data_IF_115635741842
#
_entry.id   IF_115635741842
#
_cell.length_a   1.000
_cell.length_b   1.000
_cell.length_c   1.000
_cell.angle_alpha   90.00
_cell.angle_beta   90.00
_cell.angle_gamma   90.00
#
_symmetry.space_group_name_H-M   'P 1'
#
loop_
_entity.id
_entity.type
_entity.pdbx_description
1 polymer ?
#
# COMPACT_ATOMS: atom_id res chain seq x y z
N UNK A 1 20.99 -13.22 -10.61
CA UNK A 1 19.99 -13.31 -10.33
C UNK A 1 19.05 -14.70 -10.16
N UNK A 2 18.46 -14.98 -8.78
CA UNK A 2 18.21 -16.28 -8.54
C UNK A 2 17.17 -16.09 -9.75
N UNK A 3 16.78 -17.49 -10.43
CA UNK A 3 15.12 -17.49 -10.63
C UNK A 3 14.10 -18.19 -9.52
N UNK A 4 13.19 -17.36 -9.89
CA UNK A 4 12.23 -17.83 -9.14
C UNK A 4 11.59 -18.67 -9.54
N UNK A 5 11.16 -19.59 -8.59
CA UNK A 5 10.46 -20.98 -9.24
C UNK A 5 8.86 -20.47 -9.89
N UNK A 6 8.82 -21.62 -10.97
CA UNK A 6 7.66 -21.20 -12.13
C UNK A 6 6.29 -20.83 -11.31
N UNK A 7 5.91 -22.01 -10.41
CA UNK A 7 5.02 -21.51 -9.32
C UNK A 7 4.83 -20.23 -8.71
N UNK A 8 5.57 -19.29 -8.66
CA UNK A 8 5.94 -17.96 -7.91
C UNK A 8 5.28 -17.13 -9.15
N UNK A 9 6.34 -17.25 -10.15
CA UNK A 9 5.86 -16.46 -11.67
C UNK A 9 4.18 -16.84 -11.88
N UNK A 10 3.88 -17.96 -11.95
CA UNK A 10 2.31 -17.93 -12.02
C UNK A 10 1.26 -17.48 -11.13
N UNK A 11 1.63 -17.83 -10.46
CA UNK A 11 1.20 -16.39 -8.86
C UNK A 11 0.78 -15.17 -8.95
N UNK A 12 2.24 -14.50 -9.61
CA UNK A 12 2.64 -13.61 -10.01
C UNK A 12 1.78 -12.51 -11.23
N UNK A 13 2.29 -13.47 -12.11
CA UNK A 13 1.19 -12.93 -13.78
C UNK A 13 0.29 -13.26 -14.27
N UNK A 14 -0.21 -14.42 -13.38
CA UNK A 14 -1.43 -15.30 -14.18
C UNK A 14 -2.88 -14.78 -12.92
N UNK A 15 -2.46 -15.64 -11.67
CA UNK A 15 -3.07 -15.46 -10.58
C UNK A 15 -3.44 -14.29 -9.79
N UNK A 16 -2.28 -13.29 -10.30
CA UNK A 16 -2.27 -12.59 -9.48
C UNK A 16 -2.45 -11.78 -8.47
N UNK A 17 -2.02 -13.17 -7.16
CA UNK A 17 -2.33 -13.07 -5.85
C UNK A 17 -1.39 -12.32 -4.93
N UNK A 18 -0.11 -12.17 -5.39
CA UNK A 18 0.68 -11.45 -5.03
C UNK A 18 1.36 -9.84 -5.43
N UNK A 19 -0.06 -9.31 -5.94
CA UNK A 19 0.24 -7.86 -6.93
C UNK A 19 -1.28 -7.39 -6.31
N UNK A 20 -0.64 -5.83 -6.73
CA UNK A 20 -2.02 -5.25 -6.14
C UNK A 20 -1.99 -3.81 -7.77
N UNK A 21 -2.96 -3.43 -8.21
CA UNK A 21 -3.60 -2.69 -9.22
C UNK A 21 -3.70 -1.06 -8.49
N UNK A 22 -2.42 -0.76 -9.06
CA UNK A 22 -2.67 0.92 -8.69
C UNK A 22 -3.95 1.67 -9.75
N UNK A 23 -4.13 1.18 -10.39
CA UNK A 23 -5.35 2.17 -11.56
C UNK A 23 -6.07 0.93 -12.03
N UNK A 24 -7.01 1.27 -13.01
CA UNK A 24 -7.50 0.50 -13.88
C UNK A 24 -6.91 0.24 -15.43
N UNK A 25 -5.72 0.69 -15.43
CA UNK A 25 -4.96 0.72 -16.62
C UNK A 25 -4.42 -0.72 -16.66
N UNK A 26 -4.34 -1.11 -17.79
CA UNK A 26 -3.52 -2.67 -18.00
C UNK A 26 -2.55 -3.16 -17.86
N UNK A 27 -1.69 -2.22 -17.57
CA UNK A 27 -0.09 -2.18 -17.16
C UNK A 27 -0.07 -1.30 -15.66
N UNK A 28 -1.12 -1.71 -14.51
CA UNK A 28 -0.70 -0.84 -13.21
C UNK A 28 -0.38 -1.97 -12.28
N UNK A 29 -0.70 -3.56 -12.51
CA UNK A 29 0.21 -4.82 -11.47
C UNK A 29 1.67 -4.33 -11.15
N UNK A 30 1.35 -4.22 -9.60
CA UNK A 30 2.59 -4.22 -8.61
C UNK A 30 2.80 -5.22 -7.43
N UNK A 31 3.93 -5.36 -7.22
CA UNK A 31 4.38 -6.41 -6.07
C UNK A 31 3.56 -5.28 -4.89
N UNK A 32 2.94 -6.36 -3.65
CA UNK A 32 2.31 -5.82 -2.68
C UNK A 32 3.23 -5.26 -2.03
N UNK A 33 4.75 -5.80 -1.78
CA UNK A 33 6.17 -4.96 -1.18
C UNK A 33 6.02 -3.55 -1.73
N UNK A 34 6.73 -3.30 -3.07
CA UNK A 34 6.73 -2.37 -3.60
C UNK A 34 5.75 -1.58 -3.78
N UNK A 35 4.17 -1.95 -3.23
CA UNK A 35 3.25 -0.82 -3.13
C UNK A 35 3.57 -0.60 -1.71
N UNK A 36 3.62 -1.55 -1.24
CA UNK A 36 3.68 -0.91 0.73
C UNK A 36 4.85 -0.14 0.76
N UNK A 37 6.46 -0.04 0.15
CA UNK A 37 7.09 0.72 0.21
C UNK A 37 6.88 2.24 -0.60
N UNK A 38 5.76 1.71 -1.40
CA UNK A 38 5.72 3.57 -1.89
C UNK A 38 4.99 4.17 -1.23
N UNK A 39 3.99 3.28 -0.31
CA UNK A 39 3.06 3.99 0.49
C UNK A 39 3.78 4.51 1.32
N UNK A 40 4.44 3.75 1.87
CA UNK A 40 5.51 3.93 2.94
C UNK A 40 6.81 5.35 2.81
N UNK A 41 6.74 5.76 1.33
CA UNK A 41 7.80 6.91 1.09
C UNK A 41 6.77 8.05 1.24
N UNK A 42 5.26 7.40 0.67
CA UNK A 42 4.74 9.16 1.09
C UNK A 42 4.33 9.20 2.17
N UNK A 43 4.09 8.31 3.58
CA UNK A 43 4.37 8.62 4.78
C UNK A 43 5.41 9.09 5.61
N UNK A 44 6.55 8.72 5.02
CA UNK A 44 7.83 8.47 5.80
C UNK A 44 8.32 10.70 4.81
N UNK A 45 7.87 10.57 3.68
CA UNK A 45 8.04 12.23 3.27
C UNK A 45 7.40 12.99 3.98
N UNK A 46 6.35 12.89 4.54
CA UNK A 46 5.82 13.71 5.36
C UNK A 46 6.37 13.98 6.66
N UNK A 47 7.40 13.43 7.13
CA UNK A 47 7.84 13.17 8.68
C UNK A 47 7.91 11.82 8.82
N UNK A 48 7.35 11.06 8.94
CA UNK A 48 6.83 9.72 9.14
C UNK A 48 6.31 9.85 10.56
N UNK A 49 6.30 8.63 11.35
CA UNK A 49 5.98 8.39 13.00
C UNK A 49 6.23 9.70 13.53
N UNK A 50 7.99 9.60 13.74
CA UNK A 50 8.17 10.96 14.28
C UNK A 50 7.68 12.06 14.03
N UNK A 51 7.52 12.84 12.88
CA UNK A 51 6.83 13.71 12.43
C UNK A 51 5.16 14.10 12.50
N UNK A 52 4.78 12.93 12.49
CA UNK A 52 3.55 12.73 12.78
C UNK A 52 3.24 12.99 14.41
N UNK A 53 3.98 12.44 15.60
CA UNK A 53 3.99 12.40 17.10
C UNK A 53 4.30 13.42 17.05
N UNK A 54 5.30 14.32 16.55
CA UNK A 54 5.88 15.54 17.01
C UNK A 54 4.73 16.92 16.68
N UNK A 55 4.14 16.78 15.56
CA UNK A 55 3.50 18.01 15.47
C UNK A 55 2.08 18.04 15.97
N UNK A 56 1.38 18.40 16.54
CA UNK A 56 0.15 17.97 17.27
C UNK A 56 -0.88 18.20 16.29
N UNK A 57 -1.16 19.12 15.50
CA UNK A 57 -1.30 19.36 14.12
C UNK A 57 -1.92 17.94 13.36
N UNK A 58 -0.58 17.24 13.02
CA UNK A 58 -0.59 16.20 11.85
C UNK A 58 -1.09 15.25 12.66
N UNK A 59 -0.90 15.01 13.52
CA UNK A 59 -1.33 13.70 14.68
C UNK A 59 -3.04 13.91 14.46
N UNK A 60 -3.62 15.38 14.64
CA UNK A 60 -5.00 14.83 14.74
C UNK A 60 -5.71 15.48 13.76
N UNK A 61 -4.60 15.36 12.60
CA UNK A 61 -5.39 14.75 11.36
C UNK A 61 -5.93 13.56 10.84
N UNK A 62 -4.29 12.91 11.37
CA UNK A 62 -4.46 11.56 11.47
C UNK A 62 -5.58 10.92 12.15
N UNK A 63 -6.15 11.43 13.63
CA UNK A 63 -6.92 10.88 14.35
C UNK A 63 -8.21 11.20 13.80
N UNK A 64 -9.07 11.66 12.92
CA UNK A 64 -9.88 12.67 12.02
C UNK A 64 -9.96 11.56 10.37
N UNK A 65 -8.86 11.37 9.93
CA UNK A 65 -8.60 11.17 8.62
C UNK A 65 -8.60 9.46 8.70
N UNK A 66 -7.66 8.98 10.08
CA UNK A 66 -7.64 7.42 10.24
C UNK A 66 -8.79 6.33 10.26
N UNK A 67 -9.71 6.90 10.96
CA UNK A 67 -10.83 6.14 10.90
C UNK A 67 -11.61 6.16 9.73
N UNK A 68 -11.42 6.89 8.61
CA UNK A 68 -12.06 7.39 7.45
C UNK A 68 -11.76 6.68 6.31
N UNK A 69 -9.70 6.55 6.38
CA UNK A 69 -8.99 5.76 5.40
C UNK A 69 -9.41 3.90 5.80
N UNK A 70 -9.40 3.82 7.04
CA UNK A 70 -10.33 2.48 7.55
C UNK A 70 -11.30 1.53 6.79
N UNK A 71 -12.10 2.60 6.88
CA UNK A 71 -13.51 2.30 6.77
C UNK A 71 -13.08 1.75 4.95
N UNK A 72 -12.33 3.04 4.45
CA UNK A 72 -12.90 3.46 2.51
C UNK A 72 -12.01 1.67 2.13
N UNK A 73 -10.87 1.67 3.24
CA UNK A 73 -9.86 0.72 2.91
C UNK A 73 -10.69 -1.15 3.01
N UNK A 74 -11.71 -1.34 3.85
CA UNK A 74 -12.12 -2.57 4.38
C UNK A 74 -12.90 -2.93 3.40
N UNK A 75 -13.88 -1.35 2.80
CA UNK A 75 -15.11 -1.03 1.84
C UNK A 75 -14.24 -1.78 0.43
N UNK A 76 -13.33 -1.44 -0.12
CA UNK A 76 -12.12 -2.00 -0.64
C UNK A 76 -12.18 -3.16 -0.86
N UNK A 77 -11.51 -3.82 0.51
CA UNK A 77 -11.22 -5.15 0.48
C UNK A 77 -12.47 -6.10 0.65
N UNK A 78 -13.67 -5.50 0.81
CA UNK A 78 -15.18 -6.33 1.15
C UNK A 78 -15.14 -7.15 2.13
N UNK A 79 -14.63 -6.47 3.27
CA UNK A 79 -15.02 -6.86 4.62
C UNK A 79 -15.86 -6.57 5.21
#
# INVERSE_FOLDING_TARGET
MEHLRESVMEEFEVNGNLVVKKTNKRFSCMPIDQAHEQNNGIVKGSGGAVGLTDHPTAFRKRMIAGPEQARIINEFEGL
#
